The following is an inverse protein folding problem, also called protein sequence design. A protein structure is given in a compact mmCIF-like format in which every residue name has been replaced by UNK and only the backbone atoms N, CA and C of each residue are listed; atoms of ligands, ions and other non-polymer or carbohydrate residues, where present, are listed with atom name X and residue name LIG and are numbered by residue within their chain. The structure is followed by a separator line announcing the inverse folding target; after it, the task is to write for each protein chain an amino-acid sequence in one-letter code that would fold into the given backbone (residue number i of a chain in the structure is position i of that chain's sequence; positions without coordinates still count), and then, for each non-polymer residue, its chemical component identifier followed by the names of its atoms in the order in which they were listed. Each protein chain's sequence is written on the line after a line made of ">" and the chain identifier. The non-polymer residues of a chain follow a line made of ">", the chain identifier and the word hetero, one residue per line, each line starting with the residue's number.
data_IF_986812285638
#
_entry.id   IF_986812285638
#
_cell.length_a   1.000
_cell.length_b   1.000
_cell.length_c   1.000
_cell.angle_alpha   90.00
_cell.angle_beta   90.00
_cell.angle_gamma   90.00
#
_symmetry.space_group_name_H-M   'P 1'
#
loop_
_entity.id
_entity.type
_entity.pdbx_description
1 polymer ?
#
# COMPACT_ATOMS: atom_id res chain seq x y z
N UNK A 1 0.48 -0.83 12.28
CA UNK A 1 1.69 -0.13 11.64
C UNK A 1 1.22 0.07 9.88
N UNK A 2 1.67 1.17 8.91
CA UNK A 2 1.26 0.82 7.87
C UNK A 2 2.22 0.48 7.20
N UNK A 3 1.84 -0.21 5.61
CA UNK A 3 2.71 -1.30 5.08
C UNK A 3 3.46 0.04 4.31
N UNK A 4 4.74 -0.79 3.92
CA UNK A 4 5.70 0.39 3.46
C UNK A 4 5.41 0.96 2.24
N UNK A 5 5.14 0.15 1.22
CA UNK A 5 4.95 0.21 -0.05
C UNK A 5 3.59 0.07 -0.58
N UNK A 6 2.76 0.64 -1.50
CA UNK A 6 1.76 0.07 -1.92
C UNK A 6 1.69 0.12 -3.74
N UNK A 7 1.81 -0.74 -4.72
CA UNK A 7 1.64 -1.10 -6.03
C UNK A 7 0.22 -0.03 -6.51
N UNK A 8 0.15 0.81 -6.96
CA UNK A 8 -1.23 1.50 -7.64
C UNK A 8 -1.00 1.67 -9.30
N UNK A 9 -1.93 0.49 -9.73
CA UNK A 9 -2.18 0.93 -11.38
C UNK A 9 -3.58 1.33 -11.54
N UNK A 10 -3.87 1.95 -12.19
CA UNK A 10 -4.62 2.97 -12.98
C UNK A 10 -4.12 3.46 -14.02
N UNK A 11 -5.41 3.32 -15.04
CA UNK A 11 -5.14 4.14 -16.47
C UNK A 11 -5.60 5.62 -16.93
N UNK A 12 -6.51 5.86 -15.44
CA UNK A 12 -7.30 7.04 -15.42
C UNK A 12 -6.20 8.44 -14.47
N UNK A 13 -6.66 9.62 -14.44
CA UNK A 13 -5.55 10.45 -13.41
C UNK A 13 -6.75 10.42 -12.19
N UNK A 14 -8.30 10.10 -12.45
CA UNK A 14 -9.09 10.28 -11.29
C UNK A 14 -8.85 9.03 -10.36
N UNK A 15 -8.62 7.71 -10.70
CA UNK A 15 -8.27 6.40 -9.77
C UNK A 15 -6.95 6.39 -9.52
N UNK A 16 -6.27 6.70 -10.44
CA UNK A 16 -5.13 7.37 -9.89
C UNK A 16 -4.65 8.48 -8.26
N UNK A 17 -5.48 9.60 -8.71
CA UNK A 17 -5.77 10.23 -7.72
C UNK A 17 -6.62 9.62 -6.25
N UNK A 18 -7.37 8.94 -6.73
CA UNK A 18 -8.35 8.12 -5.45
C UNK A 18 -6.98 7.23 -4.80
N UNK A 19 -6.39 6.34 -5.45
CA UNK A 19 -5.19 5.60 -5.17
C UNK A 19 -3.99 6.23 -4.23
N UNK A 20 -3.75 7.40 -4.68
CA UNK A 20 -2.57 8.30 -4.27
C UNK A 20 -3.34 8.88 -2.83
N UNK A 21 -4.34 8.83 -2.79
CA UNK A 21 -4.86 10.01 -1.58
C UNK A 21 -5.57 8.46 -0.38
N UNK A 22 -5.77 7.69 -0.95
CA UNK A 22 -5.58 6.08 -0.14
C UNK A 22 -4.58 5.90 0.35
N UNK A 23 -4.01 5.84 -0.13
CA UNK A 23 -2.29 5.35 0.20
C UNK A 23 -1.65 6.23 1.14
N UNK A 24 -1.61 7.40 0.83
CA UNK A 24 -1.05 8.53 1.79
C UNK A 24 -1.50 8.72 2.84
N UNK A 25 -3.07 8.26 2.83
CA UNK A 25 -3.50 8.22 4.52
C UNK A 25 -3.48 7.82 5.09
N UNK A 26 -3.08 6.81 4.87
CA UNK A 26 -2.30 5.70 5.61
C UNK A 26 -0.95 5.52 6.12
N UNK A 27 -0.47 6.68 5.48
CA UNK A 27 0.89 6.92 5.76
C UNK A 27 2.39 5.93 5.05
N UNK A 28 1.78 5.34 3.74
CA UNK A 28 2.63 4.34 3.09
C UNK A 28 3.33 5.28 2.12
N UNK A 29 4.10 4.42 1.15
CA UNK A 29 4.60 4.87 -0.48
C UNK A 29 3.73 4.66 -0.88
N UNK A 30 3.66 5.13 -2.28
CA UNK A 30 2.60 4.95 -3.64
C UNK A 30 4.38 4.38 -4.03
N UNK A 31 4.15 3.12 -5.07
CA UNK A 31 4.52 2.93 -6.44
C UNK A 31 4.22 3.07 -7.43
N UNK A 32 4.05 3.66 -8.33
CA UNK A 32 3.62 3.83 -9.79
C UNK A 32 4.15 3.46 -11.11
N UNK A 33 3.79 2.68 -11.82
CA UNK A 33 4.31 2.55 -13.12
C UNK A 33 4.83 3.75 -13.78
N UNK A 34 5.96 3.54 -14.33
CA UNK A 34 6.96 4.47 -15.14
C UNK A 34 5.89 4.80 -16.21
N UNK A 35 4.91 5.54 -16.75
CA UNK A 35 4.12 6.06 -17.62
C UNK A 35 3.84 7.54 -18.10
N UNK A 36 3.64 8.02 -19.13
CA UNK A 36 3.19 9.28 -19.05
C UNK A 36 2.15 10.16 -18.31
N UNK A 37 1.31 9.00 -17.88
CA UNK A 37 0.02 9.52 -17.10
C UNK A 37 0.61 10.07 -15.81
N UNK A 38 1.16 9.01 -14.82
CA UNK A 38 1.85 9.02 -13.84
C UNK A 38 2.66 9.94 -13.66
N UNK A 39 3.56 10.08 -14.59
CA UNK A 39 4.41 11.26 -14.70
C UNK A 39 4.29 12.74 -14.91
N UNK A 40 2.90 12.46 -15.69
CA UNK A 40 2.39 14.19 -15.72
C UNK A 40 1.42 14.28 -14.65
N UNK A 41 1.02 13.58 -13.77
CA UNK A 41 0.33 13.77 -12.65
C UNK A 41 1.22 14.61 -11.53
N UNK A 42 2.60 13.69 -11.87
CA UNK A 42 3.25 13.38 -10.19
C UNK A 42 3.58 15.11 -10.52
N UNK A 43 3.67 15.91 -11.58
CA UNK A 43 4.32 17.26 -11.76
C UNK A 43 3.47 17.95 -11.40
N UNK A 44 2.53 17.93 -11.31
CA UNK A 44 1.06 18.49 -10.90
C UNK A 44 1.10 18.88 -9.05
N UNK A 45 1.94 17.28 -8.68
CA UNK A 45 1.58 17.05 -7.23
C UNK A 45 2.12 18.26 -6.23
N UNK A 46 1.86 18.89 -5.14
CA UNK A 46 2.99 19.32 -4.78
C UNK A 46 4.26 18.24 -4.27
N UNK A 47 5.29 18.80 -3.77
CA UNK A 47 6.15 18.69 -3.50
C UNK A 47 6.21 17.15 -2.53
N UNK A 48 6.12 17.34 -0.95
CA UNK A 48 5.39 16.80 -0.04
C UNK A 48 4.64 15.34 -0.80
N UNK A 49 4.46 15.35 -1.44
CA UNK A 49 3.37 14.60 -2.05
C UNK A 49 4.31 13.51 -3.28
N UNK A 50 4.92 14.58 -3.83
CA UNK A 50 5.91 13.91 -5.31
C UNK A 50 7.11 12.84 -4.16
N UNK A 51 7.54 13.07 -3.14
CA UNK A 51 8.30 12.74 -2.12
C UNK A 51 8.24 11.33 -2.03
N UNK A 52 6.37 11.01 -1.48
CA UNK A 52 6.08 9.72 -1.16
C UNK A 52 5.84 8.65 -2.58
N UNK A 53 5.91 9.74 -3.32
CA UNK A 53 6.25 8.44 -4.71
C UNK A 53 7.39 8.04 -5.28
N UNK A 54 7.37 6.49 -6.12
CA UNK A 54 8.45 5.78 -6.45
C UNK A 54 7.75 5.53 -8.16
N UNK A 55 8.75 5.56 -8.47
CA UNK A 55 8.31 4.94 -10.26
C UNK A 55 9.63 3.64 -10.93
N UNK A 56 8.93 2.77 -10.96
CA UNK A 56 9.05 1.73 -11.82
C UNK A 56 8.82 1.55 -13.21
N UNK A 57 9.43 0.90 -14.25
CA UNK A 57 9.11 0.65 -15.90
C UNK A 57 8.41 -0.70 -15.41
N UNK A 58 7.62 -0.93 -16.14
CA UNK A 58 6.59 -2.15 -16.49
C UNK A 58 7.32 -3.48 -16.33
N UNK A 59 8.39 -3.82 -16.31
CA UNK A 59 9.56 -4.95 -16.52
C UNK A 59 10.13 -4.75 -15.37
N UNK A 60 10.21 -3.79 -14.66
CA UNK A 60 11.00 -3.66 -13.25
C UNK A 60 10.01 -4.14 -12.20
N UNK A 61 8.66 -3.85 -12.58
CA UNK A 61 7.66 -3.71 -11.38
C UNK A 61 7.60 -5.48 -10.68
N UNK A 62 8.02 -6.06 -10.93
CA UNK A 62 7.73 -7.52 -10.85
C UNK A 62 9.31 -7.80 -9.56
N UNK A 63 10.22 -7.51 -9.82
CA UNK A 63 11.48 -7.55 -9.29
C UNK A 63 11.36 -5.94 -8.21
N UNK A 64 10.41 -5.06 -8.03
CA UNK A 64 10.29 -3.98 -6.52
C UNK A 64 9.23 -4.68 -5.80
N UNK A 65 10.02 -3.96 -4.73
CA UNK A 65 10.12 -3.75 -2.81
C UNK A 65 8.43 -3.42 -3.04
N UNK A 66 7.17 -4.33 -2.59
CA UNK A 66 6.03 -3.23 -2.63
C UNK A 66 5.03 -4.72 -1.32
N UNK A 67 4.66 -3.58 -0.74
CA UNK A 67 3.44 -4.97 0.02
C UNK A 67 2.31 -5.34 0.18
N UNK A 68 1.83 -4.56 -1.51
CA UNK A 68 0.31 -4.09 -1.42
C UNK A 68 0.30 -3.87 -2.88
N UNK A 69 -1.35 -4.70 -3.58
CA UNK A 69 -1.53 -4.05 -4.74
C UNK A 69 -3.22 -2.93 -4.40
N UNK A 70 -3.35 -2.04 -5.50
CA UNK A 70 -4.51 -1.67 -5.63
C UNK A 70 -4.15 -1.25 -7.69
N UNK A 71 -5.54 -2.01 -7.30
CA UNK A 71 -5.72 -1.73 -9.46
C UNK A 71 -7.28 -1.28 -9.52
N UNK A 72 -7.34 -0.18 -10.55
CA UNK A 72 -8.50 0.40 -10.68
C UNK A 72 -8.83 -0.10 -12.45
N UNK A 73 -9.43 -1.16 -12.99
CA UNK A 73 -9.58 -0.92 -14.62
C UNK A 73 -10.60 -2.08 -14.88
N UNK A 74 -10.67 -2.86 -15.34
CA UNK A 74 -11.40 -4.29 -15.88
C UNK A 74 -10.97 -5.55 -15.31
N UNK A 75 -11.74 -6.63 -15.59
CA UNK A 75 -11.21 -7.67 -14.74
C UNK A 75 -10.18 -8.52 -15.70
N UNK A 76 -9.98 -8.51 -16.48
CA UNK A 76 -9.32 -9.62 -17.66
C UNK A 76 -7.41 -8.71 -17.69
N UNK A 77 -7.55 -7.68 -17.31
CA UNK A 77 -6.49 -6.70 -16.89
C UNK A 77 -5.61 -7.26 -15.32
N UNK A 78 -6.72 -7.06 -14.71
CA UNK A 78 -6.87 -7.36 -12.95
C UNK A 78 -6.37 -9.07 -13.14
N UNK A 79 -6.90 -9.89 -14.18
CA UNK A 79 -6.37 -11.45 -13.34
C UNK A 79 -4.53 -11.22 -14.01
N UNK A 80 -4.26 -10.52 -14.97
CA UNK A 80 -2.77 -10.85 -15.41
C UNK A 80 -2.43 -10.33 -14.48
N UNK A 81 -2.35 -9.16 -13.94
CA UNK A 81 -2.19 -8.81 -12.80
C UNK A 81 -1.67 -9.55 -11.42
N UNK A 82 -2.77 -9.90 -11.31
CA UNK A 82 -2.69 -11.26 -10.33
C UNK A 82 -1.83 -12.66 -10.69
N UNK A 83 -1.55 -12.67 -11.97
CA UNK A 83 -0.96 -13.78 -12.47
C UNK A 83 0.73 -13.06 -11.93
N UNK A 84 0.96 -11.92 -12.48
CA UNK A 84 2.04 -11.38 -12.37
C UNK A 84 2.68 -10.88 -11.02
N UNK A 85 1.90 -10.85 -9.91
CA UNK A 85 2.44 -10.80 -8.41
C UNK A 85 2.17 -11.72 -7.69
N UNK A 86 1.68 -12.63 -8.18
CA UNK A 86 2.06 -13.98 -7.67
C UNK A 86 3.02 -14.64 -8.26
N UNK A 87 3.81 -14.69 -9.45
CA UNK A 87 4.89 -15.22 -9.93
C UNK A 87 6.09 -14.37 -9.25
N UNK A 88 5.89 -13.42 -8.36
CA UNK A 88 7.14 -12.74 -7.97
C UNK A 88 7.60 -13.94 -6.63
N UNK A 89 8.62 -13.65 -6.45
CA UNK A 89 9.38 -14.27 -5.18
C UNK A 89 9.03 -13.73 -4.13
N UNK A 90 9.02 -14.11 -3.01
CA UNK A 90 9.05 -13.48 -1.40
C UNK A 90 7.53 -13.73 -1.15
N UNK A 91 7.20 -12.44 -0.18
CA UNK A 91 6.12 -12.68 0.66
C UNK A 91 4.63 -12.61 -0.58
N UNK A 92 3.80 -12.96 -0.06
CA UNK A 92 2.48 -13.23 -0.66
C UNK A 92 1.79 -11.91 -0.48
N UNK A 93 1.73 -11.02 -1.71
CA UNK A 93 1.10 -9.69 -1.45
C UNK A 93 -0.28 -9.42 -2.30
N UNK A 94 -1.23 -9.07 -1.31
CA UNK A 94 -2.65 -8.70 -1.49
C UNK A 94 -2.73 -7.90 -2.71
N UNK A 95 -3.38 -8.22 -3.64
CA UNK A 95 -4.07 -7.37 -4.99
C UNK A 95 -5.70 -6.86 -4.12
N UNK A 96 -5.69 -5.72 -4.60
CA UNK A 96 -7.39 -5.06 -4.12
C UNK A 96 -7.86 -4.54 -5.50
N UNK A 97 -8.80 -5.42 -6.57
CA UNK A 97 -9.31 -4.89 -7.49
C UNK A 97 -10.33 -4.10 -7.33
N UNK A 98 -10.37 -2.88 -8.38
CA UNK A 98 -11.56 -2.21 -8.39
C UNK A 98 -11.92 -1.71 -9.31
N UNK A 99 -13.29 -1.59 -9.92
CA UNK A 99 -14.07 -0.78 -10.86
C UNK A 99 -13.28 0.99 -11.64
N UNK A 100 -13.25 1.19 -12.62
CA UNK A 100 -13.08 2.53 -12.67
C UNK A 100 -14.06 3.42 -11.73
N UNK A 101 -13.37 4.59 -11.35
CA UNK A 101 -14.45 5.46 -10.88
C UNK A 101 -14.69 5.06 -9.23
N UNK A 102 -14.84 3.61 -8.72
CA UNK A 102 -14.73 3.25 -7.19
C UNK A 102 -14.15 3.79 -6.62
N UNK A 103 -14.56 4.06 -5.36
CA UNK A 103 -13.99 5.45 -4.26
C UNK A 103 -13.74 4.38 -2.94
N UNK A 104 -14.36 3.43 -2.53
CA UNK A 104 -14.79 2.68 -1.82
C UNK A 104 -13.37 1.74 -1.14
N UNK A 105 -12.22 2.45 -1.28
CA UNK A 105 -10.94 1.30 -1.24
C UNK A 105 -10.69 1.09 0.26
N UNK A 106 -10.24 -0.02 0.65
CA UNK A 106 -10.08 -0.46 2.30
C UNK A 106 -9.01 -0.57 2.95
N UNK A 107 -9.13 1.00 3.04
CA UNK A 107 -7.66 1.55 3.78
C UNK A 107 -7.22 0.50 4.95
N UNK A 108 -8.04 -0.29 5.52
CA UNK A 108 -7.35 -1.15 6.72
C UNK A 108 -6.79 -2.38 6.37
N UNK A 109 -6.82 -2.94 5.12
CA UNK A 109 -5.49 -3.89 4.65
C UNK A 109 -4.35 -3.17 4.11
N UNK A 110 -3.92 -1.70 4.20
CA UNK A 110 -2.75 -1.59 4.06
C UNK A 110 -2.23 -1.15 5.62
N UNK A 111 -2.59 -1.78 6.35
CA UNK A 111 -2.24 -1.83 7.74
C UNK A 111 -1.11 -3.16 8.26
N UNK A 112 -0.15 -3.22 9.37
CA UNK A 112 0.17 -4.53 9.41
C UNK A 112 -0.46 -4.53 10.97
N UNK A 113 -1.46 -5.42 11.72
CA UNK A 113 -0.92 -5.67 12.80
C UNK A 113 -0.49 -5.96 13.45
N UNK A 114 0.02 -5.64 14.98
CA UNK A 114 1.12 -5.95 15.50
C UNK A 114 0.51 -6.24 16.96
N UNK A 115 0.72 -6.99 17.56
CA UNK A 115 0.15 -7.49 19.01
C UNK A 115 1.70 -7.33 19.84
N UNK A 116 1.56 -7.03 20.76
CA UNK A 116 2.50 -7.01 22.10
C UNK A 116 2.39 -7.11 23.61
N UNK A 117 2.61 -8.49 23.97
CA UNK A 117 2.48 -9.30 25.34
C UNK A 117 3.60 -8.93 25.91
N UNK A 118 3.44 -8.07 27.22
CA UNK A 118 4.68 -7.56 28.00
C UNK A 118 4.45 -8.16 29.01
N UNK A 119 5.86 -8.62 30.21
CA UNK A 119 5.17 -9.75 31.13
C UNK A 119 5.25 -8.63 32.07
N UNK A 120 4.73 -7.96 32.94
CA UNK A 120 4.94 -6.67 33.48
C UNK A 120 5.77 -7.43 35.08
N UNK A 121 5.21 -8.58 35.47
CA UNK A 121 5.45 -9.21 36.90
C UNK A 121 7.39 -9.70 36.66
N UNK A 122 7.86 -9.81 35.17
CA UNK A 122 9.09 -10.11 35.03
C UNK A 122 10.44 -9.64 36.34
N UNK A 123 9.78 -8.84 36.22
CA UNK A 123 11.12 -8.19 37.37
C UNK A 123 10.50 -9.17 38.85
N UNK A 124 9.85 -9.88 39.12
CA UNK A 124 9.73 -10.66 40.50
C UNK A 124 8.56 -9.74 40.97
N UNK A 125 7.59 -9.14 40.83
CA UNK A 125 6.57 -8.68 41.60
C UNK A 125 5.56 -7.41 40.56
N UNK A 126 4.49 -7.79 40.59
CA UNK A 126 3.64 -6.72 40.27
C UNK A 126 3.39 -5.75 40.69
N UNK A 127 3.70 -4.33 40.50
CA UNK A 127 3.95 -2.70 40.82
C UNK A 127 2.39 -2.44 41.17
N UNK A 128 1.40 -2.54 40.23
CA UNK A 128 0.15 -2.32 40.21
C UNK A 128 -0.52 -3.20 41.29
N UNK A 129 -0.58 -4.04 42.14
CA UNK A 129 -1.00 -4.78 42.77
C UNK A 129 -0.82 -4.96 44.71
N UNK A 130 0.56 -3.97 44.39
CA UNK A 130 1.55 -3.16 45.65
C UNK A 130 1.13 -2.10 45.71
N UNK A 131 -0.43 -1.59 45.32
CA UNK A 131 -1.20 -0.65 45.51
C UNK A 131 -2.71 -0.85 46.33
N UNK A 132 -3.28 -1.70 45.66
CA UNK A 132 -4.81 -2.52 46.03
C UNK A 132 -4.76 -2.87 47.49
N UNK A 133 -5.19 -1.86 48.39
CA UNK A 133 -5.18 -2.42 49.78
C UNK A 133 -6.72 -2.19 50.15
#
# INVERSE_FOLDING_TARGET
>A
MPRERVLCVADNEQDALIQLAAVLAVGCEVLWPDSALQRDLAKKLPREVSERIRFAKAEQLPGQAFDAVIYHGDSDQLRELCEQVAARDGAIVSVQGFARGETNLLLERLYIERSLSVNTAAAGGNASLMTIG
#
